data_IF_033672917938
#
_entry.id   IF_033672917938
#
_cell.length_a   1.000
_cell.length_b   1.000
_cell.length_c   1.000
_cell.angle_alpha   90.00
_cell.angle_beta   90.00
_cell.angle_gamma   90.00
#
_symmetry.space_group_name_H-M   'P 1'
#
loop_
_entity.id
_entity.type
_entity.pdbx_description
1 polymer ?
#
# COMPACT_ATOMS: atom_id res chain seq x y z
N UNK A 1 -9.96 18.13 -1.57
CA UNK A 1 -9.38 16.95 -0.77
C UNK A 1 -9.23 15.95 -1.47
N UNK A 2 -8.39 16.44 -2.73
CA UNK A 2 -7.83 15.62 -3.79
C UNK A 2 -5.94 15.17 -3.54
N UNK A 3 -5.95 16.07 -2.38
CA UNK A 3 -3.94 15.72 -2.33
C UNK A 3 -3.70 14.63 -1.91
N UNK A 4 -4.77 14.30 -0.98
CA UNK A 4 -4.15 12.68 0.07
C UNK A 4 -4.10 11.17 -0.97
N UNK A 5 -5.02 11.64 -2.04
CA UNK A 5 -5.05 10.61 -2.97
C UNK A 5 -3.86 10.55 -3.91
N UNK A 6 -3.54 11.73 -4.63
CA UNK A 6 -2.37 11.82 -5.76
C UNK A 6 -1.07 11.59 -4.45
N UNK A 7 -0.97 11.84 -3.52
CA UNK A 7 -0.05 12.07 -2.48
C UNK A 7 0.33 10.31 -2.14
N UNK A 8 -0.33 9.75 -2.17
CA UNK A 8 -0.31 8.19 -1.67
C UNK A 8 0.42 7.71 -3.09
N UNK A 9 -0.88 7.62 -4.58
CA UNK A 9 -0.01 6.94 -5.73
C UNK A 9 1.25 7.72 -6.07
N UNK A 10 1.91 8.72 -5.73
CA UNK A 10 3.34 9.28 -5.39
C UNK A 10 4.19 7.92 -4.83
N UNK A 11 3.74 8.23 -3.62
CA UNK A 11 4.62 7.27 -2.82
C UNK A 11 4.54 5.65 -3.36
N UNK A 12 3.39 5.16 -3.82
CA UNK A 12 3.24 4.26 -4.22
C UNK A 12 4.10 3.52 -5.46
N UNK A 13 4.38 4.84 -6.40
CA UNK A 13 4.92 4.82 -7.50
C UNK A 13 6.79 4.61 -7.04
N UNK A 14 7.04 5.65 -6.25
CA UNK A 14 8.11 5.60 -5.49
C UNK A 14 8.75 4.31 -4.92
N UNK A 15 7.99 3.33 -4.14
CA UNK A 15 8.01 1.82 -3.34
C UNK A 15 8.00 0.93 -4.30
N UNK A 16 7.43 1.21 -5.64
CA UNK A 16 7.03 0.23 -6.62
C UNK A 16 8.63 0.08 -7.56
N UNK A 17 8.98 1.43 -7.71
CA UNK A 17 10.26 1.74 -8.10
C UNK A 17 11.42 1.19 -7.72
N UNK A 18 11.59 1.29 -6.20
CA UNK A 18 12.60 0.91 -5.12
C UNK A 18 12.74 -0.53 -4.84
N UNK A 19 11.19 -1.61 -5.48
CA UNK A 19 11.19 -2.53 -5.56
C UNK A 19 10.44 -3.11 -3.91
N UNK A 20 9.95 -1.95 -2.94
CA UNK A 20 9.83 -1.67 -1.81
C UNK A 20 8.25 -1.91 -1.25
N UNK A 21 8.36 -2.72 -0.30
CA UNK A 21 6.31 -2.83 0.21
C UNK A 21 6.19 -1.71 -0.03
N UNK A 22 4.55 -1.31 -0.55
CA UNK A 22 3.83 -0.03 -0.31
C UNK A 22 3.76 -0.19 1.12
N UNK A 23 4.19 1.60 1.42
CA UNK A 23 3.85 1.86 2.46
C UNK A 23 2.49 2.49 3.08
N UNK A 24 1.78 2.62 1.50
CA UNK A 24 -0.10 2.63 1.80
C UNK A 24 -0.96 1.75 2.05
N UNK A 25 -0.30 0.44 2.27
CA UNK A 25 -0.93 -0.74 2.75
C UNK A 25 -0.93 -0.42 4.21
N UNK A 26 -0.27 0.17 4.70
CA UNK A 26 -0.44 0.70 6.52
C UNK A 26 -1.58 1.54 6.70
N UNK A 27 -2.39 1.87 5.31
CA UNK A 27 -3.73 2.94 5.96
C UNK A 27 -4.60 2.27 6.07
N UNK A 28 -5.22 2.83 6.57
CA UNK A 28 -6.83 2.09 7.20
C UNK A 28 -7.86 2.56 7.06
N UNK A 29 -9.28 2.70 6.26
CA UNK A 29 -10.10 3.27 6.11
C UNK A 29 -10.69 2.88 7.43
N UNK A 30 -10.83 4.74 8.13
CA UNK A 30 -11.67 4.56 9.63
C UNK A 30 -12.86 4.05 9.83
N UNK A 31 -13.80 4.15 8.27
CA UNK A 31 -15.42 3.98 8.35
C UNK A 31 -15.45 2.44 7.99
N UNK A 32 -14.55 1.51 7.69
CA UNK A 32 -14.97 0.24 7.04
C UNK A 32 -14.11 -0.96 8.36
N UNK A 33 -14.99 -1.55 8.86
CA UNK A 33 -14.60 -2.76 9.62
C UNK A 33 -13.51 -3.77 8.97
N UNK A 34 -13.06 -3.77 7.60
CA UNK A 34 -12.30 -5.15 7.78
C UNK A 34 -10.93 -4.46 7.41
N UNK A 35 -10.15 -3.20 7.74
CA UNK A 35 -9.26 -2.32 8.28
C UNK A 35 -8.18 -2.23 7.04
N UNK A 36 -9.03 -2.60 5.52
CA UNK A 36 -8.37 -2.55 4.81
C UNK A 36 -8.21 -1.45 4.31
N UNK A 37 -7.01 -1.00 2.96
CA UNK A 37 -7.02 0.48 2.56
C UNK A 37 -7.97 0.96 1.49
N UNK A 38 -8.53 1.93 1.12
CA UNK A 38 -9.24 2.51 0.10
C UNK A 38 -9.17 2.01 -1.57
N UNK A 39 -10.08 1.44 -1.79
CA UNK A 39 -10.46 1.12 -3.32
C UNK A 39 -8.90 1.65 -4.20
N UNK A 40 -9.18 3.15 -4.31
CA UNK A 40 -8.15 3.52 -5.28
C UNK A 40 -6.99 2.73 -5.10
N UNK A 41 -6.07 2.58 -3.69
CA UNK A 41 -4.74 1.58 -3.54
C UNK A 41 -4.72 0.51 -4.14
N UNK A 42 -5.43 -0.56 -4.19
CA UNK A 42 -5.70 -1.34 -4.77
C UNK A 42 -5.71 -1.14 -6.49
N UNK A 43 -6.33 -0.39 -7.11
CA UNK A 43 -6.77 0.23 -8.33
C UNK A 43 -5.13 0.57 -8.81
N UNK A 44 -4.27 1.63 -8.03
CA UNK A 44 -3.06 1.82 -7.98
C UNK A 44 -1.87 0.91 -8.69
N UNK A 45 -2.12 0.20 -7.50
CA UNK A 45 -0.87 -1.17 -7.01
C UNK A 45 -1.59 -1.95 -8.48
N UNK A 46 -2.47 -2.46 -9.13
CA UNK A 46 -2.92 -3.21 -10.26
C UNK A 46 -2.38 -2.35 -11.24
N UNK A 47 -2.33 -1.46 -11.64
CA UNK A 47 -1.88 -0.34 -12.57
C UNK A 47 -0.48 -0.41 -12.94
N UNK A 48 0.11 -0.61 -11.47
CA UNK A 48 1.62 -0.78 -11.26
C UNK A 48 2.33 -1.84 -11.62
N UNK A 49 1.45 -3.08 -12.03
CA UNK A 49 1.61 -4.62 -11.77
C UNK A 49 1.54 -5.44 -10.83
N UNK A 50 1.11 -5.14 -9.85
CA UNK A 50 0.84 -5.64 -8.62
C UNK A 50 -0.50 -6.45 -9.03
N UNK A 51 -0.25 -7.92 -8.25
CA UNK A 51 -1.75 -8.98 -7.92
C UNK A 51 -2.57 -8.69 -7.04
N UNK A 52 -3.71 -7.84 -7.29
CA UNK A 52 -4.60 -6.92 -6.11
C UNK A 52 -6.16 -8.38 -6.25
N UNK A 53 -6.20 -9.43 -6.58
CA UNK A 53 -6.96 -10.45 -6.64
C UNK A 53 -7.31 -10.59 -5.04
N UNK A 54 -6.61 -10.61 -3.91
CA UNK A 54 -6.74 -11.04 -2.75
C UNK A 54 -6.58 -9.34 -2.05
N UNK A 55 -7.40 -8.52 -1.77
CA UNK A 55 -7.17 -7.65 -0.88
C UNK A 55 -6.37 -7.71 0.56
N UNK A 56 -7.34 -8.81 0.99
CA UNK A 56 -6.76 -8.99 2.46
C UNK A 56 -5.55 -9.51 2.21
N UNK A 57 -5.14 -10.62 1.75
CA UNK A 57 -3.92 -10.96 2.17
C UNK A 57 -2.76 -10.27 0.83
N UNK A 58 -2.85 -9.39 -0.04
CA UNK A 58 -2.09 -8.15 -0.38
C UNK A 58 -2.05 -7.14 0.69
N UNK A 59 -2.99 -6.84 1.13
CA UNK A 59 -2.78 -5.74 2.51
C UNK A 59 -1.91 -6.64 3.44
N UNK A 60 -1.86 -7.59 4.06
CA UNK A 60 -1.27 -8.52 4.95
C UNK A 60 0.20 -8.79 4.43
N UNK A 61 0.59 -8.68 3.43
CA UNK A 61 1.92 -9.37 3.26
C UNK A 61 2.33 -8.00 3.34
N UNK A 62 1.54 -7.22 2.28
CA UNK A 62 2.65 -5.50 2.59
C UNK A 62 2.72 -5.20 3.87
N UNK A 63 1.99 -5.29 4.73
CA UNK A 63 2.24 -4.59 6.52
C UNK A 63 3.30 -5.85 6.73
N UNK A 64 3.38 -6.66 6.83
CA UNK A 64 4.05 -8.22 7.17
C UNK A 64 5.31 -7.30 6.77
N UNK A 65 5.88 -7.24 5.13
CA UNK A 65 6.52 -7.05 4.20
C UNK A 65 7.94 -5.52 5.19
N UNK A 66 6.55 -4.31 5.38
CA UNK A 66 7.11 -4.00 6.26
C UNK A 66 7.30 -3.77 7.48
N UNK A 67 6.98 -4.26 8.58
CA UNK A 67 7.30 -5.00 9.95
C UNK A 67 8.25 -5.71 9.66
N UNK A 68 8.39 -6.52 8.90
CA UNK A 68 10.20 -7.32 8.58
C UNK A 68 11.09 -6.57 7.75
N UNK A 69 10.79 -5.91 7.55
CA UNK A 69 11.74 -4.62 6.94
C UNK A 69 12.66 -4.15 8.32
N UNK A 70 13.79 -4.39 8.94
CA UNK A 70 14.37 -3.21 9.45
C UNK A 70 14.97 -2.19 8.75
N UNK A 71 13.85 -1.35 9.21
CA UNK A 71 14.51 0.53 8.91
C UNK A 71 15.44 0.54 9.45
N UNK A 72 16.78 0.23 9.82
CA UNK A 72 17.50 0.37 10.04
C UNK A 72 18.53 -0.25 9.98
N UNK A 73 19.22 0.10 8.65
CA UNK A 73 20.51 0.10 8.37
C UNK A 73 21.01 1.62 7.99
N UNK A 74 22.01 2.43 8.70
CA UNK A 74 22.87 3.16 8.49
C UNK A 74 22.49 4.35 8.43
#
# INVERSE_FOLDING_TARGET
>A
MADLTAQLEQLMEEDAREGRPFRAALLRQRLSSDNLPAPGFFQKAAELGHCTDDPATFTHSHRQALHLSPIIRG
#
